data_IF_052575560788
#
_entry.id   IF_052575560788
#
_cell.length_a   1.000
_cell.length_b   1.000
_cell.length_c   1.000
_cell.angle_alpha   90.00
_cell.angle_beta   90.00
_cell.angle_gamma   90.00
#
_symmetry.space_group_name_H-M   'P 1'
#
loop_
_entity.id
_entity.type
_entity.pdbx_description
1 polymer ?
#
# COMPACT_ATOMS: atom_id res chain seq x y z
N UNK A 1 -9.83 -0.37 1.84
CA UNK A 1 -8.33 -1.40 2.02
C UNK A 1 -7.30 -0.69 2.12
N UNK A 2 -6.84 -1.18 3.28
CA UNK A 2 -5.66 -0.45 3.65
C UNK A 2 -4.40 -1.31 4.08
N UNK A 3 -3.38 -1.16 3.41
CA UNK A 3 -2.15 -1.92 3.84
C UNK A 3 -0.57 -1.11 3.89
N UNK A 4 -0.02 -1.35 5.33
CA UNK A 4 1.23 -0.60 5.48
C UNK A 4 2.61 -1.45 5.39
N UNK A 5 3.76 -0.40 4.75
CA UNK A 5 4.84 -0.68 4.33
C UNK A 5 5.89 0.07 4.96
N UNK A 6 6.95 -0.70 4.96
CA UNK A 6 8.21 -0.02 5.57
C UNK A 6 8.86 0.47 4.17
N UNK A 7 10.08 1.22 4.74
CA UNK A 7 10.59 1.90 3.42
C UNK A 7 11.22 1.13 2.30
N UNK A 8 11.95 -0.04 2.93
CA UNK A 8 12.49 -0.77 1.51
C UNK A 8 11.36 -1.84 0.89
N UNK A 9 9.86 -1.86 1.69
CA UNK A 9 8.71 -2.46 1.04
C UNK A 9 8.15 -1.82 -0.03
N UNK A 10 8.06 -0.43 0.01
CA UNK A 10 7.86 0.82 -0.51
C UNK A 10 9.14 1.01 -1.29
N UNK A 11 9.98 0.50 -2.07
CA UNK A 11 10.45 1.10 -2.98
C UNK A 11 10.39 0.16 -4.69
N UNK A 12 10.54 1.05 -5.67
CA UNK A 12 10.44 0.05 -6.57
C UNK A 12 11.46 -0.99 -6.98
N UNK A 13 11.23 -1.95 -7.35
CA UNK A 13 9.95 -2.36 -7.79
C UNK A 13 9.12 -3.17 -6.75
N UNK A 14 9.67 -3.88 -5.28
CA UNK A 14 9.15 -4.32 -4.37
C UNK A 14 7.62 -3.97 -4.07
N UNK A 15 7.58 -2.53 -4.38
CA UNK A 15 6.03 -2.04 -3.79
C UNK A 15 4.74 -2.81 -4.81
N UNK A 16 5.31 -2.79 -6.05
CA UNK A 16 4.10 -3.34 -7.18
C UNK A 16 3.01 -4.75 -6.30
N UNK A 17 3.90 -5.20 -5.92
CA UNK A 17 3.75 -6.90 -5.42
C UNK A 17 2.49 -6.60 -4.21
N UNK A 18 2.86 -5.20 -3.68
CA UNK A 18 1.52 -4.89 -2.40
C UNK A 18 0.14 -3.82 -3.48
N UNK A 19 0.18 -3.50 -4.35
CA UNK A 19 -0.65 -3.36 -5.00
C UNK A 19 -1.38 -4.66 -5.71
N UNK A 20 -0.72 -5.09 -6.26
CA UNK A 20 -1.51 -6.60 -6.55
C UNK A 20 -2.15 -7.40 -5.28
N UNK A 21 -1.33 -7.33 -4.60
CA UNK A 21 -2.03 -8.00 -2.81
C UNK A 21 -3.34 -7.30 -2.93
N UNK A 22 -3.29 -6.12 -2.50
CA UNK A 22 -4.62 -5.11 -2.43
C UNK A 22 -5.71 -5.75 -2.94
N UNK A 23 -5.13 -5.38 -4.30
CA UNK A 23 -5.97 -5.70 -5.50
C UNK A 23 -6.79 -7.44 -5.61
N UNK A 24 -6.34 -8.32 -5.42
CA UNK A 24 -6.34 -9.42 -5.32
C UNK A 24 -6.77 -9.24 -4.53
N UNK A 25 -6.99 -8.92 -3.43
CA UNK A 25 -7.84 -9.26 -1.95
C UNK A 25 -9.12 -8.33 -2.15
N UNK A 26 -9.83 -7.75 -2.29
CA UNK A 26 -10.75 -6.76 -2.62
C UNK A 26 -11.63 -7.86 -3.61
N UNK A 27 -10.85 -8.25 -4.58
CA UNK A 27 -11.79 -8.91 -5.71
C UNK A 27 -12.18 -10.30 -5.38
N UNK A 28 -11.37 -11.18 -3.96
CA UNK A 28 -11.65 -12.41 -4.00
C UNK A 28 -12.63 -12.25 -2.61
N UNK A 29 -12.54 -10.98 -2.02
CA UNK A 29 -13.94 -10.85 -0.93
C UNK A 29 -15.15 -10.06 -1.60
N UNK A 30 -15.39 -10.03 -3.06
CA UNK A 30 -16.63 -9.69 -3.90
C UNK A 30 -16.42 -8.27 -3.45
N UNK A 31 -15.48 -7.52 -3.74
CA UNK A 31 -15.74 -6.28 -3.43
C UNK A 31 -15.42 -5.35 -4.53
N UNK A 32 -16.16 -3.96 -5.11
CA UNK A 32 -15.85 -3.60 -6.68
C UNK A 32 -15.05 -2.27 -6.03
N UNK A 33 -13.83 -2.19 -6.70
CA UNK A 33 -12.72 -0.43 -6.68
C UNK A 33 -13.83 0.60 -6.80
N UNK A 34 -13.84 1.51 -6.06
CA UNK A 34 -14.65 2.23 -6.50
C UNK A 34 -13.81 3.94 -6.75
N UNK A 35 -12.41 3.43 -7.02
CA UNK A 35 -11.55 5.03 -7.31
C UNK A 35 -10.07 4.11 -7.19
N UNK A 36 -8.92 5.13 -7.57
CA UNK A 36 -8.14 4.94 -7.98
C UNK A 36 -7.19 4.46 -6.37
N UNK A 37 -6.10 4.04 -6.46
CA UNK A 37 -5.39 3.81 -5.32
C UNK A 37 -4.38 4.99 -4.55
N UNK A 38 -4.10 5.12 -3.30
CA UNK A 38 -3.73 6.10 -2.55
C UNK A 38 -2.38 5.73 -2.01
N UNK A 39 -1.05 6.54 -2.10
CA UNK A 39 -0.40 6.43 -0.96
C UNK A 39 0.13 7.67 -0.26
N UNK A 40 0.03 7.01 1.35
CA UNK A 40 -0.33 8.08 1.98
C UNK A 40 0.76 7.80 3.11
N UNK A 41 2.02 8.92 2.90
CA UNK A 41 3.15 9.11 3.54
C UNK A 41 3.04 9.55 5.17
N UNK A 42 3.50 8.62 5.66
CA UNK A 42 2.83 8.44 7.24
C UNK A 42 4.38 9.34 7.82
N UNK A 43 5.45 9.33 7.30
CA UNK A 43 7.03 9.76 7.51
C UNK A 43 7.97 10.50 6.27
N UNK A 44 8.59 11.31 6.75
CA UNK A 44 9.76 11.60 5.61
C UNK A 44 10.83 10.58 5.28
N UNK A 45 10.95 10.51 4.33
CA UNK A 45 11.95 9.86 3.71
C UNK A 45 13.58 9.56 4.44
N UNK A 46 13.55 10.55 5.24
CA UNK A 46 15.07 10.59 5.14
C UNK A 46 14.95 10.01 6.86
N UNK A 47 16.16 9.16 6.95
CA UNK A 47 16.34 8.79 7.86
C UNK A 47 15.54 7.55 8.82
N UNK A 48 14.21 7.16 8.39
CA UNK A 48 13.51 6.22 8.88
C UNK A 48 14.42 4.82 9.38
N UNK A 49 14.29 4.41 9.88
CA UNK A 49 14.29 2.79 10.63
C UNK A 49 13.77 1.98 9.66
N UNK A 50 14.35 0.91 9.18
CA UNK A 50 13.90 -0.04 7.91
C UNK A 50 12.42 -0.55 8.35
N UNK A 51 12.48 -1.01 9.94
CA UNK A 51 11.71 -1.78 10.32
C UNK A 51 10.07 -0.76 10.64
N UNK A 52 10.19 0.44 10.39
CA UNK A 52 9.08 1.69 10.62
C UNK A 52 8.51 1.84 9.18
N UNK A 53 7.02 1.96 9.60
CA UNK A 53 6.24 1.84 8.21
C UNK A 53 6.23 3.28 8.08
N UNK A 54 6.54 3.51 6.55
CA UNK A 54 6.52 4.48 5.86
C UNK A 54 5.64 4.98 5.26
N UNK A 55 5.16 4.11 4.18
CA UNK A 55 3.41 4.50 3.07
C UNK A 55 2.12 3.29 3.88
N UNK A 56 1.50 4.19 3.45
CA UNK A 56 0.22 3.06 3.57
C UNK A 56 -0.46 3.03 2.24
N UNK A 57 -0.65 2.15 1.69
CA UNK A 57 -1.55 1.87 0.43
C UNK A 57 -2.91 1.78 0.67
N UNK A 58 -3.33 2.46 0.28
CA UNK A 58 -5.06 2.42 0.36
C UNK A 58 -5.78 2.20 -0.79
N UNK A 59 -6.97 1.56 -0.97
CA UNK A 59 -7.68 1.50 -2.18
C UNK A 59 -9.32 1.74 -1.91
N UNK A 60 -9.88 2.50 -2.54
CA UNK A 60 -11.25 2.70 -2.18
C UNK A 60 -12.09 1.50 -2.62
N UNK A 61 -13.41 1.19 -1.64
CA UNK A 61 -13.92 -0.16 -1.97
C UNK A 61 -15.34 -0.33 -1.44
N UNK A 62 -16.34 -0.63 -2.42
CA UNK A 62 -17.85 -0.37 -1.62
C UNK A 62 -18.25 -1.25 -0.88
#
# INVERSE_FOLDING_TARGET
>A
MYTNLTSDQAEFPQILQTYDAVYKWIQRNGHEITGSPREIYLRSSKGIDPDEYFIEITWPYD
#
